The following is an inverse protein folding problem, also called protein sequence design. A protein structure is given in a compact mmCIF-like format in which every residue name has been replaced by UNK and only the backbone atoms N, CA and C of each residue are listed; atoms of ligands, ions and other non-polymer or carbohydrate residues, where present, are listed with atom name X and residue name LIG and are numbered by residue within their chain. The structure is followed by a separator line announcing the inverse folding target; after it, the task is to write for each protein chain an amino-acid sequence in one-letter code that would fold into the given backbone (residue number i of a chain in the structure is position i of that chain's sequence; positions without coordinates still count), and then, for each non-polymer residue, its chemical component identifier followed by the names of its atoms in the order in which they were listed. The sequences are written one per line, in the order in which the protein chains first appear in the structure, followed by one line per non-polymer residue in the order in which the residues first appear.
data_IF_882440176397
#
_entry.id   IF_882440176397
#
_cell.length_a   1.000
_cell.length_b   1.000
_cell.length_c   1.000
_cell.angle_alpha   90.00
_cell.angle_beta   90.00
_cell.angle_gamma   90.00
#
_symmetry.space_group_name_H-M   'P 1'
#
loop_
_entity.id
_entity.type
_entity.pdbx_description
1 polymer ?
#
# COMPACT_ATOMS: atom_id res chain seq x y z
N UNK A 1 4.16 6.86 -9.88
CA UNK A 1 2.81 6.09 -10.44
C UNK A 1 2.49 4.68 -9.53
N UNK A 2 1.95 4.30 -9.13
CA UNK A 2 1.56 2.86 -8.25
C UNK A 2 0.74 2.22 -9.94
N UNK A 3 1.44 1.08 -9.79
CA UNK A 3 0.58 0.40 -11.29
C UNK A 3 0.54 -1.47 -10.85
N UNK A 4 -0.85 -1.62 -11.34
CA UNK A 4 -1.33 -2.84 -10.81
C UNK A 4 -0.98 -4.17 -12.55
N UNK A 5 -0.77 -5.01 -11.96
CA UNK A 5 -0.49 -5.71 -13.02
C UNK A 5 -1.70 -6.20 -14.02
N UNK A 6 -2.19 -5.55 -15.15
CA UNK A 6 -3.27 -5.85 -15.60
C UNK A 6 -3.51 -7.62 -16.30
N UNK A 7 -2.41 -7.98 -16.46
CA UNK A 7 -2.31 -9.53 -16.87
C UNK A 7 -2.35 -10.64 -15.83
N UNK A 8 -2.78 -9.79 -14.05
CA UNK A 8 -2.91 -10.89 -13.48
C UNK A 8 -3.86 -11.99 -13.30
N UNK A 9 -3.92 -13.34 -13.01
CA UNK A 9 -4.55 -14.41 -13.65
C UNK A 9 -5.64 -14.68 -12.26
N UNK A 10 -6.58 -13.54 -12.41
CA UNK A 10 -7.64 -13.40 -10.97
C UNK A 10 -8.44 -14.62 -10.38
N UNK A 11 -8.05 -15.33 -11.52
CA UNK A 11 -8.94 -17.40 -10.68
C UNK A 11 -8.00 -17.23 -10.13
N UNK A 12 -6.86 -17.28 -10.10
CA UNK A 12 -5.90 -18.18 -8.43
C UNK A 12 -6.16 -17.06 -7.52
N UNK A 13 -6.66 -15.96 -7.85
CA UNK A 13 -6.72 -15.27 -5.68
C UNK A 13 -6.79 -13.98 -6.04
N UNK A 14 -7.47 -12.98 -5.15
CA UNK A 14 -7.10 -11.58 -5.20
C UNK A 14 -6.42 -10.95 -4.11
N UNK A 15 -4.71 -10.97 -4.58
CA UNK A 15 -3.60 -11.01 -4.49
C UNK A 15 -2.92 -10.70 -5.53
N UNK A 16 -2.45 -9.21 -5.41
CA UNK A 16 -1.16 -9.30 -6.26
C UNK A 16 -0.02 -7.95 -5.72
N UNK A 17 1.13 -8.44 -6.04
CA UNK A 17 2.22 -7.33 -5.84
C UNK A 17 2.10 -5.95 -6.39
N UNK A 18 2.04 -4.30 -6.24
CA UNK A 18 2.08 -3.78 -7.04
C UNK A 18 3.59 -2.92 -7.19
N UNK A 19 3.64 -2.36 -8.38
CA UNK A 19 4.59 -1.49 -8.91
C UNK A 19 4.18 -0.06 -8.19
N UNK A 20 5.16 0.04 -7.16
CA UNK A 20 5.49 1.62 -6.73
C UNK A 20 6.51 2.40 -6.45
N UNK A 21 6.19 3.71 -6.73
CA UNK A 21 7.36 4.51 -6.55
C UNK A 21 7.90 4.38 -5.17
N UNK A 22 9.82 4.57 -5.78
CA UNK A 22 10.49 4.70 -4.12
C UNK A 22 10.14 5.85 -3.66
N UNK A 23 8.85 6.33 -3.16
CA UNK A 23 8.34 7.61 -2.42
C UNK A 23 7.44 7.31 -1.57
N UNK A 24 7.38 9.04 -0.96
CA UNK A 24 5.90 8.85 0.12
C UNK A 24 4.61 7.76 -1.24
N UNK A 25 3.98 7.39 -0.04
CA UNK A 25 2.42 7.11 -1.41
C UNK A 25 1.54 8.31 -0.39
N UNK A 26 0.81 8.83 -1.60
CA UNK A 26 -0.53 9.78 -1.14
C UNK A 26 -1.73 9.26 -2.23
N UNK A 27 -2.79 8.53 -1.37
CA UNK A 27 -3.64 8.24 -2.85
C UNK A 27 -5.06 7.98 -2.03
N UNK A 28 -6.20 8.40 -2.59
CA UNK A 28 -7.44 8.14 -2.71
C UNK A 28 -8.14 6.83 -2.90
N UNK A 29 -8.96 6.26 -2.29
CA UNK A 29 -9.38 4.87 -2.26
C UNK A 29 -11.29 5.57 -2.80
N UNK A 30 -11.85 5.23 -3.47
CA UNK A 30 -13.16 5.16 -3.57
C UNK A 30 -14.28 4.35 -2.96
N UNK A 31 -15.11 5.01 -2.18
CA UNK A 31 -15.85 4.00 -0.69
C UNK A 31 -16.96 4.38 -0.99
N UNK A 32 -18.20 3.42 -1.24
CA UNK A 32 -19.48 3.83 -1.39
C UNK A 32 -20.48 4.61 0.02
N UNK A 33 -19.80 4.23 1.14
CA UNK A 33 -20.49 5.01 2.44
C UNK A 33 -19.64 6.01 2.68
N UNK A 34 -18.20 6.23 2.49
CA UNK A 34 -17.57 7.45 3.39
C UNK A 34 -17.15 8.37 2.01
N UNK A 35 -17.55 8.04 0.71
CA UNK A 35 -17.68 8.64 -0.55
C UNK A 35 -15.72 8.51 -0.85
N UNK A 36 -14.98 8.65 0.34
CA UNK A 36 -13.36 8.31 -0.21
C UNK A 36 -13.01 8.07 1.01
N UNK A 37 -11.22 6.93 1.02
CA UNK A 37 -10.16 7.08 2.49
C UNK A 37 -9.23 7.31 1.72
N UNK A 38 -8.46 8.55 2.30
CA UNK A 38 -7.39 9.04 2.01
C UNK A 38 -6.61 8.31 2.79
N UNK A 39 -5.08 8.08 2.27
CA UNK A 39 -4.40 7.17 3.18
C UNK A 39 -2.99 7.97 2.44
N UNK A 40 -1.86 8.20 3.60
CA UNK A 40 -0.71 9.08 3.28
C UNK A 40 0.58 8.21 4.23
N UNK A 41 1.39 7.65 3.68
CA UNK A 41 2.97 6.83 4.38
C UNK A 41 3.38 8.32 4.61
N UNK A 42 4.19 8.58 5.71
CA UNK A 42 5.79 9.47 5.80
C UNK A 42 6.85 8.67 5.30
N UNK A 43 6.95 7.44 4.94
CA UNK A 43 8.33 7.19 4.38
C UNK A 43 7.35 6.47 3.27
N UNK A 44 9.22 5.98 2.43
CA UNK A 44 9.18 5.84 1.04
C UNK A 44 8.57 4.07 1.58
N UNK A 45 7.86 3.99 -0.08
CA UNK A 45 6.87 2.88 0.27
C UNK A 45 8.33 1.79 -1.31
N UNK A 46 8.81 0.47 -0.61
CA UNK A 46 9.43 -0.21 -1.97
C UNK A 46 8.50 -1.18 -2.61
N UNK A 47 7.34 -1.50 -2.09
CA UNK A 47 6.42 -2.55 -2.49
C UNK A 47 5.24 -2.28 -1.94
N UNK A 48 4.47 -2.87 -2.45
CA UNK A 48 3.04 -2.22 -2.23
C UNK A 48 2.16 -4.02 -2.37
N UNK A 49 1.60 -4.34 -1.35
CA UNK A 49 0.78 -6.04 -1.58
C UNK A 49 -0.79 -5.55 -1.33
N UNK A 50 -1.11 -6.00 -2.22
CA UNK A 50 -3.09 -5.52 -2.61
C UNK A 50 -3.24 -6.81 -2.56
N UNK A 51 -4.19 -7.01 -1.78
CA UNK A 51 -4.94 -8.16 -1.92
C UNK A 51 -6.52 -7.95 -1.16
N UNK A 52 -7.53 -9.42 -1.73
CA UNK A 52 -9.15 -8.43 -1.52
C UNK A 52 -9.32 -10.07 -1.10
N UNK A 53 -10.89 -10.18 -0.35
CA UNK A 53 -11.83 -11.03 -0.03
C UNK A 53 -13.29 -10.74 -0.21
N UNK A 54 -14.43 -11.32 -0.47
CA UNK A 54 -15.51 -11.07 -0.51
C UNK A 54 -16.65 -9.74 0.73
N UNK A 55 -15.44 -9.20 1.40
CA UNK A 55 -15.90 -8.48 2.99
C UNK A 55 -14.86 -7.20 2.49
N UNK A 56 -13.31 -7.39 2.46
CA UNK A 56 -12.49 -6.38 3.08
C UNK A 56 -11.93 -6.35 1.24
N UNK A 57 -10.85 -5.45 1.19
CA UNK A 57 -9.35 -5.45 0.71
C UNK A 57 -8.61 -4.74 1.88
N UNK A 58 -7.30 -4.82 1.04
CA UNK A 58 -6.25 -4.35 1.96
C UNK A 58 -5.15 -4.18 0.94
N UNK A 59 -4.32 -2.37 1.48
CA UNK A 59 -3.69 -2.42 0.76
C UNK A 59 -2.24 -1.98 1.43
N UNK A 60 -1.12 -2.53 0.81
CA UNK A 60 -0.26 -3.01 2.25
C UNK A 60 1.25 -2.29 1.53
N UNK A 61 1.65 -0.71 2.24
CA UNK A 61 2.90 -0.42 1.42
C UNK A 61 3.88 -1.04 2.44
N UNK A 62 4.99 -1.53 1.54
CA UNK A 62 5.97 -2.07 2.85
C UNK A 62 7.49 -0.81 2.72
N UNK A 63 7.95 -0.52 3.73
CA UNK A 63 9.12 -0.20 4.14
C UNK A 63 10.34 -1.12 4.41
N UNK A 64 11.52 -0.85 3.90
CA UNK A 64 12.77 -2.27 4.29
C UNK A 64 13.80 -1.48 4.88
N UNK A 65 14.16 -1.26 6.45
CA UNK A 65 15.58 -0.17 6.67
C UNK A 65 16.45 -1.53 7.17
N UNK A 66 17.47 -0.85 6.72
CA UNK A 66 18.78 -1.73 8.20
C UNK A 66 19.00 -1.14 9.28
N UNK A 67 18.49 -1.11 10.44
CA UNK A 67 18.98 -0.54 11.68
C UNK A 67 20.00 -0.70 12.48
N UNK A 68 21.35 0.00 12.41
CA UNK A 68 22.22 -0.16 13.25
C UNK A 68 22.21 0.06 14.82
N UNK A 69 23.40 -0.42 15.67
CA UNK A 69 23.06 -0.34 17.30
C UNK A 69 22.97 1.02 17.66
N UNK A 70 21.83 1.26 18.42
CA UNK A 70 21.49 2.90 18.67
C UNK A 70 21.11 3.75 17.62
N UNK A 71 20.46 2.73 16.72
CA UNK A 71 19.52 3.93 15.73
C UNK A 71 18.08 3.80 16.10
N UNK A 72 17.44 4.81 15.70
CA UNK A 72 16.01 4.72 15.86
C UNK A 72 15.33 5.45 14.47
N UNK A 73 14.30 4.26 13.83
CA UNK A 73 13.60 5.05 12.71
C UNK A 73 12.07 5.13 12.55
N UNK A 74 11.61 5.89 12.78
CA UNK A 74 10.08 6.10 13.35
C UNK A 74 9.46 6.31 11.77
N UNK A 75 8.36 5.78 11.84
CA UNK A 75 7.98 5.86 10.25
C UNK A 75 5.79 6.04 10.70
N UNK A 76 5.18 6.30 10.30
CA UNK A 76 3.94 6.76 10.20
C UNK A 76 3.08 6.79 8.87
N UNK A 77 1.40 5.99 9.22
CA UNK A 77 0.48 5.92 8.55
C UNK A 77 -0.77 6.54 8.84
N UNK A 78 -1.16 7.50 8.09
CA UNK A 78 -2.12 8.59 8.22
C UNK A 78 -3.61 8.07 7.15
N UNK A 79 -4.69 7.86 7.97
CA UNK A 79 -6.33 7.61 7.04
C UNK A 79 -6.99 8.86 7.74
N UNK A 80 -7.60 9.67 6.59
CA UNK A 80 -8.19 10.72 6.79
C UNK A 80 -9.88 10.75 5.88
#
# INVERSE_FOLDING_TARGET
MIRMNQNYPWEKGLFQVLEVPSEKLNFTIPHPILESVNFQTDYNAIRCALWANSHTFSFEPFMQNVIKPSETVSWGVTLA
#
